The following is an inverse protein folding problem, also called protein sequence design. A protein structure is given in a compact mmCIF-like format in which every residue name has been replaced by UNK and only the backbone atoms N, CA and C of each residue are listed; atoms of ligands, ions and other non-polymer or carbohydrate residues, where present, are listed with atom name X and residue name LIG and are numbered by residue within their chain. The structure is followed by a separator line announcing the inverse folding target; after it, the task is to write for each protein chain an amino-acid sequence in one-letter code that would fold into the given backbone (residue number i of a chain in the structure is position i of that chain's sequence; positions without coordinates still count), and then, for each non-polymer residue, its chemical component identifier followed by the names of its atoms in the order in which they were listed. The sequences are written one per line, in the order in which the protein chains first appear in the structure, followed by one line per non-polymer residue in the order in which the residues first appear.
data_IF_318315097330
#
_entry.id   IF_318315097330
#
_cell.length_a   1.000
_cell.length_b   1.000
_cell.length_c   1.000
_cell.angle_alpha   90.00
_cell.angle_beta   90.00
_cell.angle_gamma   90.00
#
_symmetry.space_group_name_H-M   'P 1'
#
loop_
_entity.id
_entity.type
_entity.pdbx_description
1 polymer ?
#
# COMPACT_ATOMS: atom_id res chain seq x y z
N UNK A 1 5.35 15.78 -0.54
CA UNK A 1 6.63 16.01 0.28
C UNK A 1 6.78 15.81 1.74
N UNK A 2 5.08 16.09 2.70
CA UNK A 2 5.83 15.58 3.78
C UNK A 2 5.05 13.94 4.07
N UNK A 3 4.75 13.55 3.62
CA UNK A 3 4.55 12.49 3.77
C UNK A 3 5.40 11.39 3.27
N UNK A 4 6.50 11.84 2.68
CA UNK A 4 7.47 11.04 1.98
C UNK A 4 8.67 11.03 3.15
N UNK A 5 8.42 12.34 3.54
CA UNK A 5 9.46 12.70 4.84
C UNK A 5 8.90 12.01 6.11
N UNK A 6 7.99 11.71 6.82
CA UNK A 6 7.31 10.95 7.80
C UNK A 6 7.59 9.53 7.24
N UNK A 7 7.54 9.09 6.21
CA UNK A 7 7.44 7.82 5.76
C UNK A 7 9.07 7.14 6.24
N UNK A 8 9.78 8.28 5.66
CA UNK A 8 11.10 7.85 5.64
C UNK A 8 12.11 7.81 6.72
N UNK A 9 11.42 8.81 7.81
CA UNK A 9 11.71 8.85 8.74
C UNK A 9 11.81 7.78 9.59
N UNK A 10 10.13 7.85 9.69
CA UNK A 10 9.55 5.88 10.40
C UNK A 10 10.61 4.77 10.15
N UNK A 11 10.67 4.48 8.74
CA UNK A 11 11.38 3.58 8.28
C UNK A 11 13.18 3.64 8.38
N UNK A 12 13.44 4.98 8.80
CA UNK A 12 15.04 4.81 9.26
C UNK A 12 15.06 4.58 10.74
N UNK A 13 14.23 5.07 11.36
CA UNK A 13 14.44 4.81 12.87
C UNK A 13 13.95 3.52 13.33
N UNK A 14 12.92 2.96 12.79
CA UNK A 14 12.23 1.71 13.00
C UNK A 14 12.71 0.39 12.47
N UNK A 15 13.00 -0.02 11.11
CA UNK A 15 13.83 -0.98 10.17
C UNK A 15 15.53 -1.03 11.00
N UNK A 16 15.93 -0.57 11.47
CA UNK A 16 17.20 -0.96 12.16
C UNK A 16 17.16 -1.71 13.92
N UNK A 17 15.75 -1.48 14.08
CA UNK A 17 15.33 -2.33 15.31
C UNK A 17 14.44 -3.64 14.93
N UNK A 18 14.74 -4.09 13.91
CA UNK A 18 14.01 -5.25 13.45
C UNK A 18 12.58 -5.08 12.99
N UNK A 19 11.85 -3.82 12.49
CA UNK A 19 10.54 -3.53 12.33
C UNK A 19 10.75 -4.01 10.73
N UNK A 20 9.19 -4.15 10.42
CA UNK A 20 9.40 -4.68 8.67
C UNK A 20 9.24 -3.01 7.98
N UNK A 21 9.37 -2.77 6.74
CA UNK A 21 9.35 -1.81 6.32
C UNK A 21 7.99 -1.39 5.84
N UNK A 22 7.40 -0.20 6.30
CA UNK A 22 6.17 0.32 6.31
C UNK A 22 6.03 1.51 5.76
N UNK A 23 4.77 1.73 5.28
CA UNK A 23 4.05 2.73 4.27
C UNK A 23 3.74 3.83 5.28
N UNK A 24 2.39 4.28 4.31
CA UNK A 24 1.85 5.49 5.41
C UNK A 24 0.49 4.99 5.83
N UNK A 25 0.00 3.17 5.57
CA UNK A 25 -1.66 2.55 5.82
C UNK A 25 -2.79 3.67 5.76
N UNK A 26 -2.81 4.22 4.06
CA UNK A 26 -3.85 5.20 4.15
C UNK A 26 -5.20 3.94 4.47
N UNK A 27 -5.19 2.87 4.30
CA UNK A 27 -6.77 1.97 4.79
C UNK A 27 -7.15 1.79 5.77
N UNK A 28 -6.56 1.83 6.56
CA UNK A 28 -6.10 1.88 8.04
C UNK A 28 -6.72 3.34 8.82
N UNK A 29 -5.78 4.04 8.20
CA UNK A 29 -6.22 5.26 8.63
C UNK A 29 -7.82 6.06 7.99
N UNK A 30 -8.16 5.80 7.05
CA UNK A 30 -9.29 5.55 6.68
C UNK A 30 -10.49 5.39 7.19
N UNK A 31 -10.23 3.81 8.00
CA UNK A 31 -10.86 2.93 8.65
C UNK A 31 -10.92 3.70 9.64
N UNK A 32 -10.16 4.10 10.80
CA UNK A 32 -9.78 5.15 11.76
C UNK A 32 -11.17 6.28 11.71
N UNK A 33 -10.76 7.04 10.90
CA UNK A 33 -11.34 8.24 10.50
C UNK A 33 -12.90 7.92 10.32
N UNK A 34 -13.61 7.22 9.69
CA UNK A 34 -14.95 6.66 9.38
C UNK A 34 -15.48 6.02 10.97
N UNK A 35 -14.42 5.71 11.80
CA UNK A 35 -15.14 5.37 12.91
C UNK A 35 -14.61 6.86 13.93
N UNK A 36 -15.20 7.84 13.51
CA UNK A 36 -15.01 9.51 14.24
C UNK A 36 -13.66 9.84 14.30
N UNK A 37 -12.06 9.21 14.06
CA UNK A 37 -11.02 9.94 14.38
C UNK A 37 -10.91 11.50 13.96
N UNK A 38 -10.18 12.28 14.09
CA UNK A 38 -10.20 13.76 13.50
C UNK A 38 -8.69 13.83 13.78
N UNK A 39 -7.80 13.41 14.02
CA UNK A 39 -6.55 13.69 14.66
C UNK A 39 -5.85 12.33 14.52
N UNK A 40 -4.09 12.57 14.25
CA UNK A 40 -3.47 11.25 14.61
C UNK A 40 -3.76 10.67 15.70
N UNK A 41 -3.75 10.83 17.23
CA UNK A 41 -4.11 10.60 18.17
C UNK A 41 -4.71 9.03 18.18
N UNK A 42 -5.43 8.61 17.07
CA UNK A 42 -6.34 7.29 17.33
C UNK A 42 -5.11 6.34 17.14
N UNK A 43 -4.20 6.73 15.98
CA UNK A 43 -3.05 5.66 15.93
C UNK A 43 -2.13 5.12 16.88
N UNK A 44 -1.77 6.82 17.87
CA UNK A 44 -0.84 7.20 18.79
C UNK A 44 -1.49 5.89 19.82
N UNK A 45 -2.73 5.86 19.84
CA UNK A 45 -3.41 5.49 20.96
C UNK A 45 -3.46 3.76 20.82
N UNK A 46 -3.86 3.15 19.35
CA UNK A 46 -3.75 1.95 19.28
C UNK A 46 -2.80 1.38 18.93
N UNK A 47 -1.18 2.07 18.88
CA UNK A 47 0.38 1.75 18.76
C UNK A 47 0.44 1.52 20.24
N UNK A 48 0.75 2.23 21.20
CA UNK A 48 1.02 2.45 22.15
C UNK A 48 -0.22 1.14 23.32
N UNK A 49 -1.34 1.18 22.46
CA UNK A 49 -1.45 -0.33 23.27
C UNK A 49 -1.36 -1.48 22.83
N UNK A 50 -0.98 -1.61 21.63
CA UNK A 50 -0.33 -2.98 20.96
C UNK A 50 0.89 -3.17 22.00
N UNK A 51 1.88 -2.09 21.64
CA UNK A 51 2.95 -1.91 22.44
C UNK A 51 2.70 -2.82 24.27
N UNK A 52 1.88 -1.77 24.67
CA UNK A 52 1.57 -2.37 26.29
C UNK A 52 1.27 -3.75 25.72
N UNK A 53 0.28 -4.59 25.45
CA UNK A 53 -0.17 -5.94 25.29
C UNK A 53 1.28 -6.35 24.95
N UNK A 54 1.84 -5.97 24.45
CA UNK A 54 3.00 -7.36 23.45
C UNK A 54 3.85 -7.13 24.81
N UNK A 55 3.88 -6.25 25.39
CA UNK A 55 4.99 -6.44 26.95
C UNK A 55 4.31 -6.79 27.69
N UNK A 56 3.42 -7.19 28.05
CA UNK A 56 2.70 -7.85 29.15
C UNK A 56 1.96 -9.19 28.79
N UNK A 57 1.76 -9.68 27.71
CA UNK A 57 0.98 -10.88 27.48
C UNK A 57 1.44 -11.29 26.02
N UNK A 58 2.80 -10.88 25.43
CA UNK A 58 3.30 -10.93 24.38
C UNK A 58 3.13 -12.65 23.59
N UNK A 59 3.72 -13.48 24.76
CA UNK A 59 3.94 -15.09 24.19
C UNK A 59 2.38 -15.51 24.56
N UNK A 60 1.08 -15.35 25.20
CA UNK A 60 0.59 -15.61 25.21
C UNK A 60 -0.71 -15.55 23.96
N UNK A 61 -0.69 -13.83 23.85
CA UNK A 61 -1.25 -13.36 22.47
C UNK A 61 -0.72 -13.82 21.38
N UNK A 62 0.33 -14.55 21.18
CA UNK A 62 0.99 -14.85 20.46
C UNK A 62 0.19 -16.06 19.67
N UNK A 63 -0.01 -17.36 21.12
CA UNK A 63 -0.89 -18.60 20.90
C UNK A 63 -2.14 -17.94 20.21
N UNK A 64 -2.78 -17.47 20.68
CA UNK A 64 -4.32 -16.94 20.22
C UNK A 64 -4.14 -16.39 18.98
N UNK A 65 -3.26 -15.18 18.40
CA UNK A 65 -3.12 -14.99 16.80
C UNK A 65 -3.05 -16.00 16.44
N UNK A 66 -1.52 -17.10 16.29
CA UNK A 66 -1.68 -18.18 15.56
C UNK A 66 -2.84 -19.42 15.62
N UNK A 67 -3.91 -19.41 16.60
CA UNK A 67 -5.22 -19.62 16.68
C UNK A 67 -5.80 -18.62 15.34
N UNK A 68 -5.41 -17.56 15.09
CA UNK A 68 -6.96 -16.71 14.17
C UNK A 68 -6.94 -17.71 12.80
N UNK A 69 -8.28 -17.62 12.57
CA UNK A 69 -9.00 -18.81 11.15
C UNK A 69 -8.38 -17.80 9.94
N UNK A 70 -7.28 -18.69 9.22
CA UNK A 70 -6.87 -18.43 7.95
C UNK A 70 -7.64 -18.41 7.05
N UNK A 71 -9.04 -18.78 6.74
CA UNK A 71 -10.18 -18.63 6.19
C UNK A 71 -10.88 -17.26 6.27
N UNK A 72 -11.24 -16.80 7.47
CA UNK A 72 -11.16 -15.26 7.56
C UNK A 72 -10.86 -13.80 7.21
N UNK A 73 -9.29 -14.87 7.35
CA UNK A 73 -7.89 -13.53 7.16
C UNK A 73 -7.73 -13.52 5.40
N UNK A 74 -7.77 -14.40 4.91
CA UNK A 74 -8.29 -14.95 3.74
C UNK A 74 -9.21 -14.16 2.98
N UNK A 75 -10.45 -14.18 3.48
CA UNK A 75 -11.56 -13.06 2.71
C UNK A 75 -11.00 -12.13 2.76
N UNK A 76 -10.69 -11.73 4.33
CA UNK A 76 -10.52 -9.91 4.46
C UNK A 76 -9.34 -9.27 3.33
N UNK A 77 -8.41 -10.30 3.07
CA UNK A 77 -7.04 -10.13 1.95
C UNK A 77 -8.10 -9.98 0.69
N UNK A 78 -9.07 -11.09 -0.01
CA UNK A 78 -9.66 -10.87 -0.91
C UNK A 78 -10.14 -9.72 -1.22
N UNK A 79 -11.21 -9.70 -0.22
CA UNK A 79 -11.80 -8.27 -0.61
C UNK A 79 -11.21 -6.86 -0.23
N UNK A 80 -10.18 -6.93 0.32
CA UNK A 80 -9.31 -5.22 0.03
C UNK A 80 -8.25 -5.49 -1.16
N UNK A 81 -7.79 -6.82 -1.57
CA UNK A 81 -7.49 -6.93 -2.84
C UNK A 81 -8.28 -6.04 -3.94
N UNK A 82 -9.87 -7.45 -4.20
CA UNK A 82 -10.78 -6.13 -4.70
C UNK A 82 -11.33 -5.06 -4.73
N UNK A 83 -11.23 -4.30 -3.89
CA UNK A 83 -11.57 -2.95 -3.62
C UNK A 83 -10.26 -2.29 -4.03
N UNK A 84 -8.77 -2.27 -4.16
CA UNK A 84 -7.90 -1.96 -4.68
C UNK A 84 -7.50 -2.16 -6.50
N UNK A 85 -7.84 -3.30 -6.75
CA UNK A 85 -8.14 -3.51 -7.99
C UNK A 85 -9.12 -2.62 -8.93
N UNK A 86 -10.59 -2.39 -8.15
CA UNK A 86 -11.57 -1.91 -8.67
C UNK A 86 -11.12 -0.15 -9.05
N UNK A 87 -9.77 0.49 -8.32
CA UNK A 87 -9.14 1.80 -8.66
C UNK A 87 -8.61 1.62 -10.77
N UNK A 88 -8.35 0.59 -10.94
CA UNK A 88 -8.20 0.26 -12.57
C UNK A 88 -9.46 0.99 -13.57
N UNK A 89 -10.80 1.19 -12.91
CA UNK A 89 -11.81 1.53 -13.58
C UNK A 89 -11.68 3.55 -13.44
N UNK A 90 -10.50 3.68 -12.63
CA UNK A 90 -10.89 5.37 -12.11
C UNK A 90 -9.94 6.10 -13.34
N UNK A 91 -9.12 4.74 -13.99
CA UNK A 91 -8.02 5.62 -15.72
C UNK A 91 -8.68 6.10 -16.69
N UNK A 92 -8.55 7.39 -16.92
CA UNK A 92 -8.96 7.92 -17.40
C UNK A 92 -8.42 7.33 -19.12
N UNK A 93 -7.27 7.33 -19.52
CA UNK A 93 -6.43 7.29 -20.31
C UNK A 93 -6.24 5.64 -20.36
N UNK A 94 -6.22 5.32 -21.79
CA UNK A 94 -5.82 4.24 -22.39
C UNK A 94 -4.29 3.31 -21.79
N UNK A 95 -3.63 4.57 -21.97
CA UNK A 95 -1.75 4.55 -21.91
C UNK A 95 -1.90 4.29 -20.29
N UNK A 96 -2.51 5.06 -19.61
CA UNK A 96 -1.89 5.27 -18.10
C UNK A 96 -2.75 3.35 -17.65
N UNK A 97 -4.02 2.96 -17.90
CA UNK A 97 -4.70 1.77 -17.66
C UNK A 97 -3.25 0.46 -17.75
N UNK A 98 -2.72 0.82 -19.52
CA UNK A 98 -1.91 -0.06 -19.82
C UNK A 98 -0.99 -0.30 -19.27
N UNK A 99 -0.23 0.43 -18.77
CA UNK A 99 0.79 0.80 -17.45
C UNK A 99 0.35 0.23 -16.41
N UNK A 100 -0.64 0.54 -15.86
CA UNK A 100 -0.47 -0.13 -14.45
C UNK A 100 -1.04 -1.77 -14.66
N UNK A 101 -1.70 -2.03 -15.91
CA UNK A 101 -2.09 -3.56 -15.60
C UNK A 101 -0.54 -4.43 -16.02
N UNK A 102 0.00 -3.60 -17.08
CA UNK A 102 1.26 -4.37 -17.30
C UNK A 102 2.10 -4.60 -16.00
N UNK A 103 2.29 -3.18 -15.17
CA UNK A 103 3.32 -2.97 -13.82
C UNK A 103 2.26 -4.56 -12.96
N UNK A 104 1.13 -4.31 -12.57
CA UNK A 104 0.31 -5.38 -11.79
C UNK A 104 0.63 -6.98 -12.28
N UNK A 105 0.57 -7.02 -13.70
CA UNK A 105 0.97 -8.69 -13.93
C UNK A 105 1.97 -8.78 -13.42
N UNK A 106 3.43 -8.04 -13.90
CA UNK A 106 4.55 -8.43 -13.54
C UNK A 106 4.78 -8.44 -12.17
N UNK A 107 4.34 -7.58 -11.38
CA UNK A 107 4.66 -7.83 -10.13
C UNK A 107 3.89 -9.11 -9.93
N UNK A 108 2.91 -9.90 -10.13
CA UNK A 108 2.42 -11.08 -9.77
C UNK A 108 3.47 -12.48 -10.60
N UNK A 109 3.53 -11.91 -11.70
CA UNK A 109 4.45 -13.32 -12.21
C UNK A 109 5.91 -13.32 -11.85
N UNK A 110 6.50 -11.96 -11.54
CA UNK A 110 7.89 -12.08 -11.41
C UNK A 110 7.92 -12.11 -9.73
N UNK A 111 8.06 -10.56 -9.27
CA UNK A 111 8.05 -9.77 -8.61
C UNK A 111 7.69 -8.40 -8.27
N UNK A 112 7.70 -7.44 -7.21
CA UNK A 112 6.99 -6.52 -6.85
C UNK A 112 8.41 -5.54 -7.38
N UNK A 113 9.27 -5.43 -7.54
CA UNK A 113 10.89 -5.19 -7.58
C UNK A 113 11.01 -5.03 -9.48
N UNK A 114 10.66 -6.21 -10.02
CA UNK A 114 10.91 -6.57 -11.88
C UNK A 114 9.46 -5.88 -12.25
N UNK A 115 8.32 -5.87 -11.47
CA UNK A 115 7.19 -5.37 -11.64
C UNK A 115 7.06 -3.51 -11.83
N UNK A 116 8.01 -3.13 -10.60
CA UNK A 116 7.96 -1.70 -10.77
C UNK A 116 8.74 -1.18 -12.01
N UNK A 117 9.99 -1.54 -11.98
CA UNK A 117 11.06 -1.40 -13.18
C UNK A 117 10.70 -1.55 -13.96
N UNK A 118 9.52 -2.37 -14.98
CA UNK A 118 8.93 -3.14 -16.14
C UNK A 118 7.42 -1.59 -16.32
N UNK A 119 7.28 -1.31 -15.17
CA UNK A 119 6.39 -0.29 -15.23
C UNK A 119 6.63 1.21 -15.50
N UNK A 120 7.76 1.34 -14.84
CA UNK A 120 8.48 2.70 -15.13
C UNK A 120 8.99 3.05 -15.70
N UNK A 121 9.58 1.58 -16.99
CA UNK A 121 10.67 2.15 -18.42
C UNK A 121 9.33 1.99 -19.32
N UNK A 122 8.11 1.10 -19.40
CA UNK A 122 6.93 1.53 -19.70
C UNK A 122 6.34 2.87 -19.85
N UNK A 123 6.18 3.35 -18.80
CA UNK A 123 5.70 4.73 -18.27
C UNK A 123 7.14 5.87 -18.83
N UNK A 124 7.87 5.53 -18.84
CA UNK A 124 9.32 6.45 -19.35
C UNK A 124 8.96 6.38 -21.41
N UNK A 125 9.18 5.02 -21.45
CA UNK A 125 9.31 4.76 -23.16
C UNK A 125 7.88 5.84 -23.65
N UNK A 126 6.67 5.87 -23.08
CA UNK A 126 5.61 6.72 -23.26
C UNK A 126 5.53 8.30 -23.44
N UNK A 127 6.49 8.70 -22.46
CA UNK A 127 6.90 10.09 -21.81
C UNK A 127 7.96 11.05 -23.04
N UNK A 128 8.77 10.14 -23.37
CA UNK A 128 9.55 9.99 -24.27
C UNK A 128 9.33 9.75 -25.79
N UNK A 129 7.77 9.54 -26.06
CA UNK A 129 7.37 9.59 -27.36
C UNK A 129 8.24 8.50 -28.12
N UNK A 130 8.33 7.44 -27.64
CA UNK A 130 9.01 6.33 -28.40
C UNK A 130 7.71 5.06 -28.77
N UNK A 131 6.83 5.14 -27.98
CA UNK A 131 6.08 4.82 -28.14
C UNK A 131 4.09 5.76 -28.42
N UNK A 132 3.36 5.56 -29.13
CA UNK A 132 2.01 7.03 -29.43
C UNK A 132 0.96 5.69 -29.22
N UNK A 133 0.13 5.63 -28.07
CA UNK A 133 -0.70 4.64 -28.24
C UNK A 133 -2.33 5.76 -28.59
N UNK A 134 -2.20 6.62 -27.83
CA UNK A 134 -3.29 7.81 -27.80
C UNK A 134 -2.23 9.57 -28.12
N UNK A 135 -3.01 10.28 -28.92
CA UNK A 135 -2.84 11.41 -28.87
C UNK A 135 -2.82 12.22 -27.20
N UNK A 136 -2.41 13.12 -26.76
CA UNK A 136 -2.20 13.45 -25.15
C UNK A 136 -3.30 13.77 -25.10
N UNK A 137 -4.16 13.82 -23.49
CA UNK A 137 -5.07 14.28 -22.74
C UNK A 137 -4.13 15.60 -22.65
N UNK A 138 -4.91 16.72 -23.01
CA UNK A 138 -4.55 18.24 -22.39
C UNK A 138 -4.59 17.91 -20.86
N UNK A 139 -3.56 18.11 -20.30
CA UNK A 139 -2.63 17.79 -18.69
C UNK A 139 -2.38 19.70 -18.64
N UNK A 140 -3.07 19.98 -17.66
CA UNK A 140 -2.66 21.16 -17.13
C UNK A 140 -1.45 20.46 -16.28
N UNK A 141 -0.48 21.34 -16.35
CA UNK A 141 0.66 21.61 -15.52
C UNK A 141 0.43 21.93 -14.18
#
# INVERSE_FOLDING_TARGET
RKVALSVGLMNLLACPFGAMPMCHGAGGLAAQYRFGARTGGSVVMLGIAKIVLALLLGRSLLVWLQAFPQSVLGVLLMFSGLELAMVCRDQTARTDFFVMILTAGACLAVNTAAGFVIGWLMAAALLWGVFRIEPPPNRPL
#
